data_IF_987090782901
#
_entry.id   IF_987090782901
#
_cell.length_a   1.000
_cell.length_b   1.000
_cell.length_c   1.000
_cell.angle_alpha   90.00
_cell.angle_beta   90.00
_cell.angle_gamma   90.00
#
_symmetry.space_group_name_H-M   'P 1'
#
loop_
_entity.id
_entity.type
_entity.pdbx_description
1 polymer ?
#
# COMPACT_ATOMS: atom_id res chain seq x y z
N UNK A 1 -14.59 13.46 12.92
CA UNK A 1 -13.41 14.60 12.27
C UNK A 1 -12.15 13.57 11.42
N UNK A 2 -12.47 13.40 10.21
CA UNK A 2 -11.51 12.20 9.60
C UNK A 2 -10.69 13.39 8.92
N UNK A 3 -10.69 14.33 8.95
CA UNK A 3 -9.49 15.38 8.41
C UNK A 3 -8.46 15.53 9.31
N UNK A 4 -8.77 15.47 10.53
CA UNK A 4 -7.83 15.33 11.30
C UNK A 4 -6.75 15.05 11.59
N UNK A 5 -7.35 13.43 11.58
CA UNK A 5 -6.88 12.10 11.88
C UNK A 5 -5.78 11.75 10.74
N UNK A 6 -6.21 12.01 9.28
CA UNK A 6 -5.66 12.39 7.94
C UNK A 6 -4.40 13.51 8.58
N UNK A 7 -4.87 14.51 8.81
CA UNK A 7 -3.34 15.50 9.25
C UNK A 7 -2.65 14.80 10.06
N UNK A 8 -2.72 14.55 11.07
CA UNK A 8 -2.13 13.95 11.91
C UNK A 8 -0.60 12.68 11.34
N UNK A 9 -1.88 11.96 10.80
CA UNK A 9 -1.14 10.27 10.44
C UNK A 9 -0.33 11.49 9.31
N UNK A 10 -0.04 12.14 8.39
CA UNK A 10 0.98 12.84 7.36
C UNK A 10 1.96 13.95 8.45
N UNK A 11 1.66 14.51 9.41
CA UNK A 11 2.66 14.65 10.51
C UNK A 11 3.50 13.99 10.92
N UNK A 12 2.67 12.76 11.63
CA UNK A 12 3.78 11.34 12.30
C UNK A 12 4.14 11.11 10.89
N UNK A 13 3.99 11.12 10.16
CA UNK A 13 5.17 10.31 9.01
C UNK A 13 6.10 11.56 8.78
N UNK A 14 5.74 12.77 9.01
CA UNK A 14 7.14 13.58 8.30
C UNK A 14 7.96 14.13 9.50
N UNK A 15 7.28 13.82 10.35
CA UNK A 15 8.65 14.09 11.90
C UNK A 15 9.26 12.32 11.91
N UNK A 16 8.27 10.78 11.39
CA UNK A 16 9.34 9.90 11.79
C UNK A 16 10.23 9.96 10.49
N UNK A 17 10.15 10.61 9.24
CA UNK A 17 11.11 10.45 8.20
C UNK A 17 12.29 11.63 8.67
N UNK A 18 12.31 12.52 9.81
CA UNK A 18 13.63 13.11 9.83
C UNK A 18 13.71 14.22 9.18
N UNK A 19 14.88 14.79 9.16
CA UNK A 19 15.12 15.90 8.43
C UNK A 19 15.57 15.99 6.95
N UNK A 20 15.76 14.76 6.88
CA UNK A 20 16.16 14.53 5.55
C UNK A 20 15.15 14.08 4.43
N UNK A 21 14.37 14.37 3.90
CA UNK A 21 12.92 14.10 3.26
C UNK A 21 13.59 13.78 1.81
N UNK A 22 14.62 14.51 1.46
CA UNK A 22 15.35 14.95 0.55
C UNK A 22 15.65 12.98 -0.49
N UNK A 23 16.01 12.34 0.39
CA UNK A 23 16.30 10.92 0.77
C UNK A 23 15.08 10.21 0.06
N UNK A 24 14.31 10.42 0.21
CA UNK A 24 13.01 9.35 0.16
C UNK A 24 12.70 9.32 -1.41
N UNK A 25 12.75 10.92 -2.20
CA UNK A 25 12.54 11.03 -3.25
C UNK A 25 13.02 10.28 -4.24
N UNK A 26 12.64 9.28 -4.53
CA UNK A 26 13.55 8.19 -5.94
C UNK A 26 12.76 8.19 -6.86
N UNK A 27 12.68 9.14 -7.99
CA UNK A 27 12.22 8.93 -9.36
C UNK A 27 11.52 7.79 -9.66
N UNK A 28 12.49 6.38 -10.10
CA UNK A 28 12.07 5.01 -10.12
C UNK A 28 10.94 4.58 -9.61
N UNK A 29 10.94 4.29 -7.53
CA UNK A 29 9.85 4.50 -6.71
C UNK A 29 9.17 4.92 -7.04
N UNK A 30 8.46 6.57 -7.61
CA UNK A 30 7.49 7.23 -7.75
C UNK A 30 6.57 6.69 -8.70
N UNK A 31 7.70 6.61 -9.84
CA UNK A 31 6.94 6.11 -11.14
C UNK A 31 6.45 4.55 -10.82
N UNK A 32 7.17 3.81 -10.31
CA UNK A 32 6.40 2.74 -10.37
C UNK A 32 5.34 2.54 -9.85
N UNK A 33 4.71 3.31 -8.54
CA UNK A 33 3.29 3.03 -7.76
C UNK A 33 2.33 4.38 -8.46
N UNK A 34 3.30 5.63 -8.82
CA UNK A 34 2.09 6.44 -9.34
C UNK A 34 1.81 5.68 -10.50
N UNK A 35 2.55 5.72 -11.18
CA UNK A 35 2.47 5.13 -12.52
C UNK A 35 1.57 3.64 -13.12
N UNK A 36 2.01 2.91 -12.28
CA UNK A 36 0.83 1.81 -12.29
C UNK A 36 -0.09 1.78 -11.71
N UNK A 37 -0.14 2.67 -10.70
CA UNK A 37 -2.20 3.24 -10.01
C UNK A 37 -2.77 3.80 -11.11
N UNK A 38 -1.81 4.80 -11.81
CA UNK A 38 -2.81 5.82 -12.77
C UNK A 38 -3.02 4.54 -13.97
N UNK A 39 -2.02 3.50 -14.48
CA UNK A 39 -2.38 2.99 -15.45
C UNK A 39 -3.64 1.90 -15.12
N UNK A 40 -3.19 1.32 -13.90
CA UNK A 40 -4.88 0.43 -13.32
C UNK A 40 -6.15 1.15 -13.12
N UNK A 41 -6.05 2.83 -12.88
CA UNK A 41 -7.12 3.07 -13.12
C UNK A 41 -7.86 3.32 -14.53
N UNK A 42 -6.60 3.96 -15.30
CA UNK A 42 -7.29 3.86 -16.97
C UNK A 42 -7.78 2.23 -17.39
N UNK A 43 -6.90 1.14 -16.99
CA UNK A 43 -7.48 -0.25 -17.61
C UNK A 43 -8.74 -0.47 -16.77
N UNK A 44 -9.21 -0.31 -15.34
CA UNK A 44 -10.38 -0.02 -14.84
C UNK A 44 -11.43 0.59 -15.59
N UNK A 45 -11.64 1.76 -16.41
CA UNK A 45 -12.48 2.19 -16.81
C UNK A 45 -12.60 3.64 -15.95
N UNK A 46 -11.97 3.81 -15.09
CA UNK A 46 -12.22 4.54 -13.44
C UNK A 46 -12.55 5.76 -14.17
N UNK A 47 -13.70 6.37 -13.86
CA UNK A 47 -14.12 8.15 -14.25
C UNK A 47 -13.33 8.42 -13.03
N UNK A 48 -12.13 9.22 -13.34
CA UNK A 48 -11.28 10.33 -12.58
C UNK A 48 -12.08 11.51 -12.26
N UNK A 49 -12.71 12.28 -13.53
CA UNK A 49 -13.33 13.12 -12.53
C UNK A 49 -14.42 13.37 -11.93
N UNK A 50 -15.42 11.55 -11.89
CA UNK A 50 -16.11 11.40 -10.91
C UNK A 50 -15.67 11.03 -9.37
N UNK A 51 -14.77 10.80 -9.85
CA UNK A 51 -13.72 10.41 -8.18
C UNK A 51 -13.53 11.59 -7.64
N UNK A 52 -13.04 12.67 -8.16
CA UNK A 52 -12.35 13.73 -7.79
C UNK A 52 -13.82 14.87 -7.16
N UNK A 53 -14.89 14.32 -7.29
CA UNK A 53 -16.07 15.06 -7.21
C UNK A 53 -16.83 14.44 -6.07
N UNK A 54 -16.47 12.96 -6.11
CA UNK A 54 -16.39 12.49 -5.10
C UNK A 54 -15.61 13.06 -3.67
N UNK A 55 -14.92 13.94 -3.51
CA UNK A 55 -13.94 14.53 -2.57
C UNK A 55 -14.29 15.51 -2.03
N UNK A 56 -15.19 16.52 -3.21
CA UNK A 56 -16.08 17.84 -2.33
C UNK A 56 -17.00 17.67 -2.22
N UNK A 57 -18.00 16.08 -2.05
CA UNK A 57 -19.45 16.65 -1.29
C UNK A 57 -19.90 17.05 -2.51
N UNK A 58 -19.84 17.34 -3.77
CA UNK A 58 -21.52 17.99 -4.36
C UNK A 58 -22.23 16.56 -3.80
N UNK A 59 -23.68 17.06 -4.55
CA UNK A 59 -24.88 15.87 -4.48
C UNK A 59 -24.56 14.91 -6.21
N UNK A 60 -23.90 13.58 -5.17
CA UNK A 60 -23.74 12.36 -6.28
C UNK A 60 -24.99 11.90 -5.82
N UNK A 61 -25.33 11.16 -6.80
CA UNK A 61 -26.47 10.23 -6.54
C UNK A 61 -26.10 9.14 -5.94
N UNK A 62 -26.72 7.90 -5.56
CA UNK A 62 -25.87 7.05 -4.56
C UNK A 62 -25.04 5.65 -6.17
N UNK A 63 -25.48 5.49 -7.11
CA UNK A 63 -24.88 5.21 -8.29
C UNK A 63 -23.49 6.08 -8.57
N UNK A 64 -23.13 6.88 -8.71
CA UNK A 64 -22.01 7.90 -8.95
C UNK A 64 -21.41 7.33 -7.89
N UNK A 65 -21.48 7.61 -6.41
CA UNK A 65 -20.97 7.60 -5.16
C UNK A 65 -20.72 6.28 -5.37
N UNK A 66 -20.89 5.22 -5.76
CA UNK A 66 -20.62 3.72 -5.52
C UNK A 66 -19.44 3.74 -6.98
N UNK A 67 -19.75 4.20 -7.90
CA UNK A 67 -18.85 3.90 -8.83
C UNK A 67 -17.83 5.06 -8.98
N UNK A 68 -17.66 5.80 -7.79
CA UNK A 68 -16.19 6.66 -7.77
C UNK A 68 -15.87 5.84 -6.55
N UNK A 69 -16.48 4.65 -5.60
CA UNK A 69 -16.06 4.37 -4.86
C UNK A 69 -15.61 3.14 -4.80
N UNK A 70 -15.74 2.79 -5.88
CA UNK A 70 -14.82 1.28 -6.75
C UNK A 70 -13.36 2.32 -7.52
N UNK A 71 -13.90 3.33 -8.28
CA UNK A 71 -12.63 3.99 -8.62
C UNK A 71 -11.50 4.11 -7.54
N UNK A 72 -11.73 4.75 -6.55
CA UNK A 72 -10.90 4.60 -5.18
C UNK A 72 -10.56 3.03 -4.29
N UNK A 73 -11.46 2.39 -4.42
CA UNK A 73 -10.64 0.77 -4.65
C UNK A 73 -9.89 0.42 -5.95
N UNK A 74 -9.95 0.41 -6.59
CA UNK A 74 -9.15 0.24 -7.60
C UNK A 74 -7.54 0.65 -7.75
N UNK A 75 -7.66 2.65 -6.94
CA UNK A 75 -6.05 2.76 -6.56
C UNK A 75 -5.80 2.48 -5.57
N UNK A 76 -6.57 2.11 -4.30
CA UNK A 76 -6.03 1.68 -3.16
C UNK A 76 -5.53 -0.04 -3.99
N UNK A 77 -6.14 -0.91 -4.54
CA UNK A 77 -5.44 -2.00 -4.87
C UNK A 77 -4.24 -2.15 -5.69
N UNK A 78 -4.36 -1.31 -6.55
CA UNK A 78 -2.93 -0.85 -7.75
C UNK A 78 -1.80 -0.21 -6.25
N UNK A 79 -1.78 0.66 -5.68
CA UNK A 79 -0.94 1.37 -4.55
C UNK A 79 -0.10 -0.08 -4.22
N UNK A 80 -1.32 -1.17 -3.79
CA UNK A 80 -0.53 -2.24 -2.97
C UNK A 80 0.67 -3.17 -3.24
N UNK A 81 -0.15 -3.68 -4.92
CA UNK A 81 0.61 -4.32 -6.09
C UNK A 81 1.41 -3.76 -6.43
N UNK A 82 1.70 -2.71 -6.63
CA UNK A 82 2.77 -1.09 -6.93
C UNK A 82 4.07 -1.44 -5.89
N UNK A 83 3.58 -1.48 -4.79
CA UNK A 83 4.40 -2.18 -3.57
C UNK A 83 5.41 -3.23 -4.06
N UNK A 84 4.61 -4.15 -4.54
CA UNK A 84 4.79 -5.66 -4.42
C UNK A 84 5.77 -6.07 -5.63
N UNK A 85 5.23 -5.06 -6.67
CA UNK A 85 6.05 -5.12 -7.92
C UNK A 85 7.53 -4.18 -7.76
N UNK A 86 7.50 -3.40 -6.78
CA UNK A 86 8.99 -2.32 -6.67
C UNK A 86 10.02 -3.43 -6.07
N UNK A 87 8.98 -4.52 -4.81
CA UNK A 87 10.12 -5.17 -4.36
C UNK A 87 10.77 -6.05 -5.14
N UNK A 88 10.08 -6.35 -5.89
CA UNK A 88 10.29 -7.98 -6.80
C UNK A 88 11.60 -7.04 -7.79
N UNK A 89 11.40 -6.05 -7.97
CA UNK A 89 12.05 -5.09 -8.97
C UNK A 89 13.70 -4.88 -8.33
N UNK A 90 13.22 -4.24 -6.94
CA UNK A 90 14.44 -4.00 -6.22
C UNK A 90 15.52 -4.93 -6.15
N UNK A 91 14.55 -6.53 -5.51
CA UNK A 91 15.45 -7.09 -5.17
C UNK A 91 16.57 -8.02 -6.60
N UNK A 92 15.79 -8.26 -7.46
CA UNK A 92 16.36 -7.80 -9.07
C UNK A 92 17.23 -7.40 -9.03
N UNK A 93 17.65 -5.99 -9.11
CA UNK A 93 19.22 -4.99 -8.85
C UNK A 93 19.58 -5.35 -8.02
N UNK A 94 19.16 -5.61 -6.78
CA UNK A 94 20.11 -6.01 -5.72
C UNK A 94 21.24 -7.58 -5.86
N UNK A 95 20.15 -8.75 -6.31
CA UNK A 95 20.64 -10.01 -6.88
C UNK A 95 21.98 -9.95 -8.22
N UNK A 96 21.70 -8.63 -9.11
CA UNK A 96 22.86 -8.44 -10.31
C UNK A 96 24.27 -7.89 -9.39
N UNK A 97 24.07 -7.25 -8.02
CA UNK A 97 25.08 -6.62 -8.00
C UNK A 97 25.39 -7.05 -7.03
N UNK A 98 25.24 -8.45 -6.42
CA UNK A 98 26.09 -9.42 -5.40
C UNK A 98 27.43 -9.29 -4.70
N UNK A 99 28.33 -8.43 -5.58
CA UNK A 99 29.73 -9.01 -5.53
C UNK A 99 29.96 -6.99 -5.07
N UNK A 100 28.98 -5.93 -5.33
CA UNK A 100 29.53 -4.66 -5.12
C UNK A 100 28.37 -4.21 -3.69
N UNK A 101 28.69 -4.21 -2.90
CA UNK A 101 28.09 -3.35 -1.62
C UNK A 101 27.39 -2.33 -2.08
N UNK A 102 28.47 -1.35 -2.79
CA UNK A 102 27.60 0.31 -2.45
C UNK A 102 27.00 -0.04 -3.83
N UNK A 103 26.92 -0.91 -5.11
CA UNK A 103 26.15 -1.19 -6.21
C UNK A 103 24.49 -1.74 -5.54
N UNK A 104 24.29 -2.08 -4.50
CA UNK A 104 23.39 -2.64 -3.69
C UNK A 104 22.35 -1.37 -3.30
N UNK A 105 22.63 -0.53 -2.61
CA UNK A 105 22.22 0.62 -2.67
C UNK A 105 20.37 1.26 -3.11
N UNK A 106 20.90 1.30 -4.55
CA UNK A 106 19.96 1.72 -5.00
C UNK A 106 18.56 0.94 -5.76
N UNK A 107 18.69 -0.46 -5.49
CA UNK A 107 17.51 -1.17 -4.99
C UNK A 107 17.26 -1.69 -4.18
N UNK A 108 17.80 -1.48 -2.66
CA UNK A 108 17.27 -1.19 -1.66
C UNK A 108 16.37 -0.27 -1.44
N UNK A 109 16.63 0.98 -1.54
CA UNK A 109 16.03 2.12 -1.91
C UNK A 109 14.27 1.92 -2.77
N UNK A 110 14.74 1.32 -4.00
CA UNK A 110 13.39 0.74 -4.83
C UNK A 110 12.67 -0.04 -4.13
N UNK A 111 13.09 -1.25 -3.40
CA UNK A 111 12.28 -1.81 -2.85
C UNK A 111 11.31 -1.37 -1.24
N UNK A 112 12.11 -0.58 -0.71
CA UNK A 112 11.50 -0.18 0.43
C UNK A 112 10.47 1.08 0.27
N UNK A 113 10.93 2.18 -0.76
CA UNK A 113 10.25 3.17 -1.00
C UNK A 113 9.02 2.97 -1.84
N UNK A 114 9.03 1.79 -2.65
CA UNK A 114 7.60 1.40 -3.24
C UNK A 114 6.72 0.86 -2.55
N UNK A 115 7.53 0.06 -1.03
CA UNK A 115 6.45 -0.46 -0.36
C UNK A 115 5.36 0.57 0.37
N UNK A 116 6.26 1.44 0.63
CA UNK A 116 5.98 2.69 1.94
C UNK A 116 4.89 3.49 0.57
N UNK A 117 5.27 4.12 -0.69
CA UNK A 117 4.62 4.85 -1.20
C UNK A 117 3.25 4.10 -1.66
N UNK A 118 3.22 3.27 -1.73
CA UNK A 118 2.12 2.31 -2.34
C UNK A 118 1.08 2.25 -0.58
N UNK A 119 1.53 1.67 -0.02
CA UNK A 119 1.19 1.75 1.33
C UNK A 119 0.27 3.22 1.67
N UNK A 120 0.88 4.06 2.02
CA UNK A 120 0.53 5.62 1.85
C UNK A 120 -0.94 6.05 1.05
N UNK A 121 -0.61 5.67 -0.33
CA UNK A 121 -1.47 5.71 -1.41
C UNK A 121 -3.32 5.13 -1.02
N UNK A 122 -2.82 3.38 -0.42
CA UNK A 122 -3.79 2.69 -0.20
C UNK A 122 -4.72 3.13 1.04
N UNK A 123 -3.90 3.52 2.13
CA UNK A 123 -4.26 3.33 3.53
C UNK A 123 -4.51 4.61 4.01
N UNK A 124 -3.75 5.56 3.20
CA UNK A 124 -3.50 6.94 3.69
C UNK A 124 -4.63 7.51 3.16
N UNK A 125 -4.40 8.08 2.03
CA UNK A 125 -5.71 8.39 0.62
C UNK A 125 -6.74 7.66 0.41
N UNK A 126 -6.45 6.71 -0.40
CA UNK A 126 -7.68 5.32 -1.59
C UNK A 126 -8.44 5.28 -0.42
N UNK A 127 -8.12 4.55 0.97
CA UNK A 127 -9.76 4.04 2.06
C UNK A 127 -10.78 5.33 2.54
N UNK A 128 -9.68 6.50 2.99
CA UNK A 128 -10.69 6.50 3.68
C UNK A 128 -11.39 7.71 2.56
N UNK A 129 -11.41 8.27 1.29
CA UNK A 129 -11.83 8.58 0.22
C UNK A 129 -13.30 7.58 -0.15
N UNK A 130 -12.99 5.90 0.00
CA UNK A 130 -13.47 5.23 -0.68
C UNK A 130 -14.79 5.06 0.22
N UNK A 131 -14.25 4.99 1.81
CA UNK A 131 -15.48 4.84 2.75
C UNK A 131 -16.11 6.30 2.91
N UNK A 132 -15.76 7.09 2.75
CA UNK A 132 -16.67 8.64 2.98
C UNK A 132 -17.50 8.51 1.62
N UNK A 133 -17.64 7.75 0.49
CA UNK A 133 -18.48 7.70 -0.78
C UNK A 133 -19.31 6.52 -0.31
N UNK A 134 -18.91 5.54 0.21
CA UNK A 134 -19.90 4.43 0.96
C UNK A 134 -19.92 3.68 2.14
N UNK A 135 -20.34 4.74 3.29
CA UNK A 135 -20.41 4.53 4.72
C UNK A 135 -20.84 2.79 5.04
N UNK A 136 -21.63 2.73 4.53
CA UNK A 136 -22.32 1.15 5.21
C UNK A 136 -21.57 -0.04 4.46
N UNK A 137 -19.85 0.39 3.46
CA UNK A 137 -19.15 -0.70 3.31
C UNK A 137 -17.94 -1.06 4.31
N UNK A 138 -18.53 -0.10 5.23
CA UNK A 138 -16.75 -0.03 6.27
C UNK A 138 -17.23 -1.45 7.11
N UNK A 139 -18.32 -1.77 7.44
CA UNK A 139 -18.66 -3.25 8.11
C UNK A 139 -18.41 -4.51 7.51
N UNK A 140 -18.41 -4.39 6.27
CA UNK A 140 -18.36 -5.32 5.29
C UNK A 140 -16.75 -5.71 5.02
N UNK A 141 -15.85 -4.78 5.19
CA UNK A 141 -14.25 -4.51 5.00
C UNK A 141 -13.75 -5.45 6.12
N UNK A 142 -14.48 -4.79 7.07
CA UNK A 142 -13.81 -4.90 8.42
C UNK A 142 -13.88 -6.65 8.68
N UNK A 143 -14.88 -7.48 8.59
CA UNK A 143 -15.28 -8.77 8.36
C UNK A 143 -14.46 -9.18 7.24
N UNK A 144 -14.02 -9.14 6.19
CA UNK A 144 -13.31 -9.43 4.99
C UNK A 144 -11.47 -8.97 5.19
N UNK A 145 -11.01 -8.17 6.39
CA UNK A 145 -9.66 -7.93 6.36
C UNK A 145 -9.66 -9.17 7.55
N UNK A 146 -10.44 -9.94 7.79
CA UNK A 146 -9.84 -11.56 8.68
C UNK A 146 -8.94 -12.26 7.71
N UNK A 147 -8.55 -12.18 6.18
CA UNK A 147 -7.56 -12.96 5.60
C UNK A 147 -6.48 -12.08 6.12
N UNK A 148 -6.32 -10.98 6.17
CA UNK A 148 -4.93 -11.18 6.40
C UNK A 148 -4.18 -11.14 8.18
N UNK A 149 -5.57 -11.45 8.51
CA UNK A 149 -5.33 -12.09 10.06
C UNK A 149 -5.19 -13.39 10.00
N UNK A 150 -5.88 -14.31 9.14
CA UNK A 150 -5.66 -15.82 8.85
C UNK A 150 -4.25 -15.76 8.74
N UNK A 151 -3.85 -15.14 7.13
CA UNK A 151 -2.14 -15.05 6.63
C UNK A 151 -1.53 -14.99 7.60
N UNK A 152 -1.57 -13.88 9.26
CA UNK A 152 -0.73 -13.73 9.74
C UNK A 152 -0.60 -15.23 11.43
N UNK A 153 -1.84 -15.33 11.54
CA UNK A 153 -1.55 -16.19 12.39
C UNK A 153 -1.38 -17.57 11.33
N UNK A 154 -1.85 -18.02 10.19
CA UNK A 154 -0.58 -19.18 9.40
C UNK A 154 0.42 -19.37 9.44
N UNK A 155 0.80 -17.71 9.76
CA UNK A 155 2.54 -17.21 9.19
C UNK A 155 3.07 -17.95 10.71
N UNK A 156 2.57 -17.07 12.02
CA UNK A 156 2.91 -17.34 13.14
C UNK A 156 2.40 -18.83 13.89
N UNK A 157 1.81 -19.61 13.43
CA UNK A 157 1.71 -21.05 13.39
C UNK A 157 2.92 -21.56 12.66
N UNK A 158 2.82 -21.46 11.96
CA UNK A 158 4.55 -22.08 10.99
C UNK A 158 5.89 -21.81 11.82
N UNK A 159 5.84 -20.35 12.37
CA UNK A 159 6.90 -20.29 12.82
C UNK A 159 7.03 -20.65 14.27
N UNK A 160 5.93 -20.59 14.70
CA UNK A 160 5.71 -21.41 16.46
C UNK A 160 6.29 -23.27 16.03
N UNK A 161 5.57 -23.53 14.97
CA UNK A 161 5.92 -25.03 14.78
C UNK A 161 7.20 -25.69 14.67
N UNK A 162 8.23 -24.20 13.60
CA UNK A 162 9.35 -24.47 13.36
C UNK A 162 10.67 -24.36 14.86
N UNK A 163 9.90 -23.47 15.72
CA UNK A 163 10.76 -23.20 16.95
C UNK A 163 9.92 -24.57 18.24
N UNK A 164 9.18 -25.35 18.26
CA UNK A 164 8.83 -26.38 19.17
C UNK A 164 9.35 -27.89 18.25
N UNK A 165 9.92 -27.71 17.13
CA UNK A 165 10.42 -29.33 16.36
C UNK A 165 11.89 -28.89 16.58
N UNK A 166 12.99 -28.18 17.25
CA UNK A 166 14.32 -27.83 17.49
C UNK A 166 14.44 -28.64 18.53
N UNK A 167 13.90 -28.69 19.77
CA UNK A 167 14.15 -29.70 20.89
C UNK A 167 14.88 -31.32 20.30
N UNK A 168 13.81 -31.99 19.70
CA UNK A 168 13.90 -33.18 19.77
C UNK A 168 14.61 -33.44 18.00
N UNK A 169 15.57 -32.92 17.85
CA UNK A 169 16.36 -33.10 16.28
C UNK A 169 18.14 -33.31 17.32
N UNK A 170 18.20 -32.90 18.19
CA UNK A 170 19.46 -32.73 18.44
C UNK A 170 19.96 -34.09 19.66
N UNK A 171 19.07 -35.01 19.67
CA UNK A 171 18.93 -36.42 20.54
C UNK A 171 19.49 -37.56 19.78
N UNK A 172 20.36 -37.77 19.34
CA UNK A 172 20.90 -39.00 18.23
C UNK A 172 22.14 -38.58 18.33
#
# INVERSE_FOLDING_TARGET
MPIVGFLLAIALLMVGIGSNIAAMINPPSFLIVFGFTLGALLMSGADIPLMLRGINAGSLTPEEASRAAAGWKTARMAGLAAGGLGTMTGWIIILKNLDDPVAIGPGMAISLLTVMYGLILAFVIALPLQTKLTPGERDASASRGATFAILLSALLSISMYSILALPFATTG
#
